data_IF_263698105055
#
_entry.id   IF_263698105055
#
_cell.length_a   1.000
_cell.length_b   1.000
_cell.length_c   1.000
_cell.angle_alpha   90.00
_cell.angle_beta   90.00
_cell.angle_gamma   90.00
#
_symmetry.space_group_name_H-M   'P 1'
#
loop_
_entity.id
_entity.type
_entity.pdbx_description
1 polymer ?
#
# COMPACT_ATOMS: atom_id res chain seq x y z
N UNK A 1 -1.63 -1.57 -10.01
CA UNK A 1 -1.99 -0.84 -11.27
C UNK A 1 -2.00 0.39 -11.40
N UNK A 2 -2.94 0.77 -10.69
CA UNK A 2 -3.27 1.91 -10.52
C UNK A 2 -2.13 3.36 -10.74
N UNK A 3 -1.37 2.83 -9.75
CA UNK A 3 0.11 3.92 -9.50
C UNK A 3 0.65 4.28 -10.83
N UNK A 4 0.78 3.18 -11.66
CA UNK A 4 1.58 3.80 -13.19
C UNK A 4 0.75 4.33 -14.13
N UNK A 5 -0.32 4.64 -13.98
CA UNK A 5 -1.62 5.70 -14.39
C UNK A 5 -1.50 7.57 -13.65
N UNK A 6 -1.21 6.65 -12.07
CA UNK A 6 -1.84 8.36 -11.05
C UNK A 6 -0.48 8.70 -10.87
N UNK A 7 1.05 8.84 -11.34
CA UNK A 7 2.16 9.15 -10.80
C UNK A 7 3.22 9.08 -11.53
N UNK A 8 4.08 9.89 -12.20
CA UNK A 8 4.89 9.64 -12.57
C UNK A 8 6.71 9.70 -12.36
N UNK A 9 6.60 9.03 -11.19
CA UNK A 9 7.61 9.06 -10.02
C UNK A 9 8.20 7.44 -10.23
N UNK A 10 9.63 7.22 -10.34
CA UNK A 10 9.87 6.14 -10.48
C UNK A 10 10.42 5.29 -9.12
N UNK A 11 10.06 4.01 -9.11
CA UNK A 11 9.78 3.32 -10.47
C UNK A 11 8.88 2.73 -10.87
N UNK A 12 7.70 3.46 -10.83
CA UNK A 12 6.19 3.66 -11.82
C UNK A 12 6.60 3.81 -13.37
N UNK A 13 7.60 5.00 -12.80
CA UNK A 13 7.82 5.54 -14.30
C UNK A 13 8.51 5.00 -15.75
N UNK A 14 9.35 3.58 -14.80
CA UNK A 14 10.08 2.57 -16.22
C UNK A 14 9.38 1.85 -16.66
N UNK A 15 7.96 1.64 -15.95
CA UNK A 15 6.95 0.85 -16.82
C UNK A 15 6.24 1.44 -17.68
N UNK A 16 5.73 2.97 -17.81
CA UNK A 16 5.30 3.85 -18.68
C UNK A 16 6.57 3.99 -19.62
N UNK A 17 7.38 4.20 -19.67
CA UNK A 17 8.82 4.28 -20.15
C UNK A 17 8.63 3.22 -21.43
N UNK A 18 9.03 1.46 -20.76
CA UNK A 18 8.77 0.75 -21.87
C UNK A 18 7.08 0.41 -22.74
N UNK A 19 6.32 1.32 -22.08
CA UNK A 19 5.01 0.84 -22.67
C UNK A 19 4.69 2.37 -23.64
N UNK A 20 5.67 3.14 -23.22
CA UNK A 20 5.77 4.25 -24.87
C UNK A 20 6.37 3.82 -25.45
N UNK A 21 7.28 3.02 -25.52
CA UNK A 21 8.22 2.23 -26.78
C UNK A 21 7.49 1.22 -27.46
N UNK A 22 6.63 0.36 -26.43
CA UNK A 22 5.75 -0.83 -26.88
C UNK A 22 4.13 -1.12 -26.37
N UNK A 23 3.72 -0.26 -27.21
CA UNK A 23 2.46 0.34 -26.60
C UNK A 23 1.19 -0.61 -26.71
N UNK A 24 1.80 -1.67 -27.73
CA UNK A 24 1.21 -3.01 -28.10
C UNK A 24 1.49 -4.15 -26.81
N UNK A 25 2.15 -4.03 -25.84
CA UNK A 25 2.75 -5.17 -25.19
C UNK A 25 1.63 -4.95 -23.84
N UNK A 26 0.70 -3.58 -23.66
CA UNK A 26 0.59 -3.18 -22.22
C UNK A 26 -0.46 -4.55 -21.88
N UNK A 27 -1.26 -5.15 -22.43
CA UNK A 27 -2.06 -6.74 -21.91
C UNK A 27 -0.73 -7.54 -21.24
N UNK A 28 0.21 -7.43 -21.89
CA UNK A 28 1.27 -8.19 -21.64
C UNK A 28 2.11 -8.00 -20.03
N UNK A 29 2.25 -6.94 -20.04
CA UNK A 29 2.45 -5.89 -18.66
C UNK A 29 2.18 -6.17 -17.41
N UNK A 30 0.34 -5.44 -17.58
CA UNK A 30 -1.15 -5.88 -17.06
C UNK A 30 -1.13 -7.30 -16.68
N UNK A 31 -0.90 -8.25 -17.25
CA UNK A 31 -0.98 -9.33 -16.64
C UNK A 31 0.01 -10.10 -15.95
N UNK A 32 1.17 -9.58 -16.35
CA UNK A 32 2.97 -9.71 -15.73
C UNK A 32 2.79 -9.45 -14.37
N UNK A 33 2.34 -7.79 -13.99
CA UNK A 33 2.15 -7.41 -12.92
C UNK A 33 0.89 -7.75 -12.04
N UNK A 34 0.20 -8.13 -12.43
CA UNK A 34 -0.95 -8.85 -11.73
C UNK A 34 -0.24 -10.08 -10.56
N UNK A 35 0.73 -10.28 -10.98
CA UNK A 35 1.42 -11.59 -9.96
C UNK A 35 1.73 -10.68 -8.90
N UNK A 36 3.22 -9.61 -8.99
CA UNK A 36 3.40 -8.77 -7.79
C UNK A 36 2.60 -7.92 -7.43
N UNK A 37 1.38 -7.50 -8.24
CA UNK A 37 0.36 -6.50 -7.09
C UNK A 37 -0.51 -6.99 -5.75
N UNK A 38 -0.03 -5.82 -5.20
CA UNK A 38 -0.71 -6.17 -3.67
C UNK A 38 -2.18 -6.33 -3.48
N UNK A 39 -2.88 -5.97 -4.33
CA UNK A 39 -4.17 -5.56 -4.46
C UNK A 39 -5.26 -7.47 -5.36
N UNK A 40 -4.27 -7.84 -5.73
CA UNK A 40 -4.47 -9.13 -6.45
C UNK A 40 -4.69 -10.17 -5.38
N UNK A 41 -4.05 -10.27 -4.40
CA UNK A 41 -3.86 -11.06 -2.97
C UNK A 41 -4.08 -10.48 -1.70
N UNK A 42 -5.03 -9.19 -1.45
CA UNK A 42 -5.67 -8.42 -0.43
C UNK A 42 -6.75 -9.17 -0.08
N UNK A 43 -7.35 -10.05 -0.57
CA UNK A 43 -8.89 -10.31 -0.73
C UNK A 43 -8.36 -11.86 0.60
N UNK A 44 -6.90 -12.49 0.51
CA UNK A 44 -6.55 -13.32 0.96
C UNK A 44 -5.68 -13.13 2.21
N UNK A 45 -6.15 -11.64 3.01
CA UNK A 45 -5.34 -11.42 4.15
C UNK A 45 -6.49 -11.83 5.12
N UNK A 46 -5.89 -12.48 5.90
CA UNK A 46 -6.96 -12.94 7.10
C UNK A 46 -6.94 -12.60 8.32
N UNK A 47 -5.15 -11.76 8.46
CA UNK A 47 -4.89 -12.01 9.88
C UNK A 47 -4.64 -10.56 10.53
N UNK A 48 -4.65 -9.85 11.81
CA UNK A 48 -5.10 -8.48 11.95
C UNK A 48 -4.12 -7.86 11.29
N UNK A 49 -4.41 -7.06 10.51
CA UNK A 49 -3.51 -5.61 9.77
C UNK A 49 -4.14 -3.96 10.31
N UNK A 50 -2.48 -3.64 10.18
CA UNK A 50 -2.53 -2.00 9.96
C UNK A 50 -2.26 -1.63 8.81
N UNK A 51 -2.85 -0.74 8.15
CA UNK A 51 -2.61 0.16 6.60
C UNK A 51 -2.06 1.58 7.41
N UNK A 52 -1.41 2.25 6.91
CA UNK A 52 -0.45 3.98 7.14
C UNK A 52 -0.22 4.46 5.91
N UNK A 53 -0.97 5.13 5.35
CA UNK A 53 -0.48 6.26 4.01
C UNK A 53 -0.72 7.92 4.44
N UNK A 54 0.20 8.20 3.31
CA UNK A 54 0.51 9.82 3.89
C UNK A 54 -0.45 9.93 2.22
N UNK A 55 -0.96 11.18 2.76
CA UNK A 55 -1.58 11.60 2.03
C UNK A 55 -1.15 13.05 1.02
N UNK A 56 -0.11 13.20 1.10
CA UNK A 56 0.39 13.63 0.56
C UNK A 56 1.90 12.93 -0.66
N UNK A 57 1.58 11.25 -0.70
CA UNK A 57 2.67 10.63 -1.39
C UNK A 57 2.34 10.68 -2.70
N UNK A 58 3.62 11.08 -3.63
CA UNK A 58 3.42 11.00 -4.95
C UNK A 58 4.44 9.83 -5.31
N UNK A 59 4.93 9.34 -4.26
CA UNK A 59 5.48 7.50 -5.18
C UNK A 59 4.69 6.45 -5.33
N UNK A 60 3.51 6.34 -4.20
CA UNK A 60 2.61 5.26 -3.98
C UNK A 60 1.17 6.43 -3.45
N UNK A 61 0.07 6.62 -4.90
CA UNK A 61 -0.66 7.70 -4.42
C UNK A 61 -1.75 7.25 -3.54
N UNK A 62 -2.04 7.96 -2.60
CA UNK A 62 -2.88 7.69 -1.22
C UNK A 62 -3.87 7.10 -2.04
N UNK A 63 -4.96 6.84 -3.10
CA UNK A 63 -5.75 6.28 -3.99
C UNK A 63 -5.18 4.76 -4.04
N UNK A 64 -4.81 4.10 -3.83
CA UNK A 64 -3.48 2.83 -4.06
C UNK A 64 -4.02 2.40 -2.69
N UNK A 65 -3.83 3.54 -1.90
CA UNK A 65 -3.03 2.87 -0.58
C UNK A 65 -5.26 2.97 -0.19
N UNK A 66 -5.91 3.49 -0.39
CA UNK A 66 -7.42 3.03 0.18
C UNK A 66 -7.73 1.61 -0.89
N UNK A 67 -7.36 1.94 -1.86
CA UNK A 67 -8.37 1.00 -2.64
C UNK A 67 -7.89 -0.82 -2.03
N UNK A 68 -6.48 -0.81 -1.83
CA UNK A 68 -6.10 -1.92 -1.19
C UNK A 68 -6.42 -1.84 0.21
N UNK A 69 -6.72 -1.02 0.92
CA UNK A 69 -7.19 -1.61 2.40
C UNK A 69 -8.93 -1.98 2.24
N UNK A 70 -9.70 -1.46 1.03
CA UNK A 70 -11.00 -1.70 1.26
C UNK A 70 -11.11 -2.94 0.61
N UNK A 71 -10.48 -3.56 0.05
CA UNK A 71 -9.57 -5.17 -0.37
C UNK A 71 -9.14 -6.04 0.31
N UNK A 72 -8.75 -5.56 1.55
CA UNK A 72 -8.03 -6.84 2.54
C UNK A 72 -9.24 -7.47 3.02
N UNK A 73 -9.32 -8.54 2.89
CA UNK A 73 -10.07 -9.56 3.57
C UNK A 73 -10.19 -9.27 4.97
N UNK A 74 -9.08 -9.21 5.78
CA UNK A 74 -9.11 -9.54 7.48
C UNK A 74 -10.37 -8.78 7.79
N UNK A 75 -11.05 -9.28 8.90
CA UNK A 75 -11.80 -8.28 10.05
C UNK A 75 -11.63 -7.48 11.01
N UNK A 76 -9.66 -7.61 11.44
CA UNK A 76 -9.74 -6.92 11.98
C UNK A 76 -8.43 -5.94 11.60
N UNK A 77 -8.71 -4.84 10.78
CA UNK A 77 -7.93 -4.30 10.36
C UNK A 77 -8.27 -2.54 10.49
N UNK A 78 -7.18 -2.12 10.44
CA UNK A 78 -7.27 -0.34 10.41
C UNK A 78 -6.46 0.39 9.80
N UNK A 79 -6.77 1.55 9.15
CA UNK A 79 -6.24 2.76 7.96
C UNK A 79 -6.07 3.64 8.95
N UNK A 80 -4.67 4.34 8.92
CA UNK A 80 -3.82 5.25 9.69
C UNK A 80 -3.61 6.34 8.83
N UNK A 81 -4.25 7.16 8.00
CA UNK A 81 -4.12 8.09 7.02
C UNK A 81 -3.49 9.37 7.50
N UNK A 82 -2.63 9.63 7.25
CA UNK A 82 -1.54 10.88 7.64
C UNK A 82 -1.45 12.72 6.62
N UNK A 83 -2.31 13.48 7.22
CA UNK A 83 -2.04 14.63 6.58
C UNK A 83 -0.82 14.75 6.91
N UNK A 84 0.04 15.79 5.58
CA UNK A 84 0.87 16.85 5.90
C UNK A 84 1.90 15.78 6.05
N UNK A 85 1.93 14.09 5.08
CA UNK A 85 3.25 13.39 5.08
C UNK A 85 3.16 12.96 3.91
N UNK A 86 4.20 12.35 3.20
CA UNK A 86 4.57 11.69 1.77
C UNK A 86 4.53 10.44 1.80
N UNK A 87 5.69 9.67 1.38
CA UNK A 87 6.04 8.40 1.15
C UNK A 87 6.37 7.42 2.75
N UNK A 88 6.47 8.32 3.71
CA UNK A 88 6.89 7.77 4.75
C UNK A 88 5.98 7.40 5.80
N UNK A 89 4.66 7.95 5.77
CA UNK A 89 3.12 7.54 5.59
C UNK A 89 2.96 7.86 7.31
N UNK A 90 3.65 8.94 7.56
CA UNK A 90 3.27 9.21 9.12
C UNK A 90 4.97 8.29 10.38
N UNK A 91 5.83 7.84 9.61
CA UNK A 91 7.12 7.42 10.56
C UNK A 91 7.38 7.81 11.70
N UNK A 92 7.60 8.06 12.33
CA UNK A 92 8.03 8.23 13.91
C UNK A 92 6.72 8.65 14.79
N UNK A 93 5.73 9.28 14.13
CA UNK A 93 4.66 8.91 14.60
C UNK A 93 3.92 7.91 14.68
N UNK A 94 3.79 6.74 13.20
CA UNK A 94 3.19 5.85 13.39
C UNK A 94 3.98 4.05 13.95
N UNK A 95 5.42 4.31 14.19
CA UNK A 95 5.80 3.30 15.03
C UNK A 95 5.95 2.98 16.13
N UNK A 96 5.20 3.61 17.25
CA UNK A 96 4.57 3.59 18.22
C UNK A 96 3.08 2.59 18.08
N UNK A 97 2.28 2.94 17.51
CA UNK A 97 1.09 2.06 16.58
C UNK A 97 1.90 0.62 16.34
N UNK A 98 2.60 0.65 15.53
CA UNK A 98 3.18 -0.69 15.02
C UNK A 98 3.66 -1.45 16.23
N UNK A 99 4.71 -1.07 17.32
CA UNK A 99 5.42 -1.53 18.48
C UNK A 99 3.53 -2.22 19.40
N UNK A 100 3.10 -1.53 19.68
CA UNK A 100 1.33 -1.96 20.32
C UNK A 100 1.08 -3.01 19.63
N UNK A 101 0.73 -2.76 18.58
CA UNK A 101 -0.43 -3.71 17.27
C UNK A 101 0.52 -5.44 17.56
N UNK A 102 2.13 -5.14 17.31
CA UNK A 102 2.90 -6.29 17.37
C UNK A 102 3.29 -6.79 19.25
N UNK A 103 2.89 -6.09 20.26
CA UNK A 103 2.84 -6.54 21.32
C UNK A 103 1.87 -7.05 21.47
N UNK A 104 0.55 -6.59 21.41
CA UNK A 104 -0.45 -7.00 21.28
C UNK A 104 -0.79 -8.46 20.43
N UNK A 105 -0.38 -8.71 19.39
CA UNK A 105 -0.50 -9.94 18.73
C UNK A 105 0.12 -10.71 18.42
N UNK A 106 1.45 -10.31 18.77
CA UNK A 106 2.34 -11.62 18.59
C UNK A 106 2.84 -11.96 20.20
N UNK A 107 3.07 -10.82 21.45
CA UNK A 107 3.58 -11.28 22.88
C UNK A 107 2.04 -11.07 23.66
N UNK A 108 0.69 -11.23 23.14
CA UNK A 108 -0.22 -11.35 23.91
C UNK A 108 -0.05 -10.25 25.17
N UNK A 109 0.01 -9.03 24.86
CA UNK A 109 0.48 -8.25 25.68
C UNK A 109 -0.49 -6.94 25.58
N UNK A 110 -1.51 -5.95 26.65
CA UNK A 110 -2.06 -5.15 25.68
C UNK A 110 -0.75 -4.14 27.17
N UNK A 111 -0.30 -3.33 25.87
CA UNK A 111 0.15 -2.15 26.31
C UNK A 111 -0.04 -0.82 26.55
N UNK A 112 -0.44 -0.09 27.57
CA UNK A 112 -1.03 1.07 28.33
C UNK A 112 -0.51 2.30 27.45
N UNK A 113 -1.39 3.00 27.40
CA UNK A 113 -1.43 4.40 26.91
C UNK A 113 -0.05 4.88 27.72
#
# INVERSE_FOLDING_TARGET
>A
MDAIELTHTYPYEEINDYLRLHPDRRPEVEETLAYFDGISFADRISCPIIVNIGLQDNVCPPETGYELFDRIGAKDKQLYPYDGHGHEAGRFRHSAIVDRFFARHLLGREVSE
#
